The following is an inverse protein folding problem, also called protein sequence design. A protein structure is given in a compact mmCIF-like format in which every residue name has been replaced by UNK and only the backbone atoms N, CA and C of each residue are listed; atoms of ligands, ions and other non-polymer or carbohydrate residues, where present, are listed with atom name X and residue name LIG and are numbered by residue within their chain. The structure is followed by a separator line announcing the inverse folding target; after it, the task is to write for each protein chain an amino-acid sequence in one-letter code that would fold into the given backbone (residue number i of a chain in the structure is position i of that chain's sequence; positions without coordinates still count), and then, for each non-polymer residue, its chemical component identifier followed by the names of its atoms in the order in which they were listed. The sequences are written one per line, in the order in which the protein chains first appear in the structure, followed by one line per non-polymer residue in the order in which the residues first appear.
data_IF_522774034134
#
_entry.id   IF_522774034134
#
_cell.length_a   1.000
_cell.length_b   1.000
_cell.length_c   1.000
_cell.angle_alpha   90.00
_cell.angle_beta   90.00
_cell.angle_gamma   90.00
#
_symmetry.space_group_name_H-M   'P 1'
#
loop_
_entity.id
_entity.type
_entity.pdbx_description
1 polymer ?
#
# COMPACT_ATOMS: atom_id res chain seq x y z
N UNK A 1 -1.58 26.35 -10.55
CA UNK A 1 -2.57 26.76 -9.26
C UNK A 1 -4.13 25.68 -9.27
N UNK A 2 -4.61 25.47 -8.34
CA UNK A 2 -6.01 25.04 -8.43
C UNK A 2 -7.31 26.06 -8.92
N UNK A 3 -7.80 25.83 -10.19
CA UNK A 3 -9.04 26.65 -10.60
C UNK A 3 -10.29 26.17 -10.60
N UNK A 4 -10.49 24.93 -9.72
CA UNK A 4 -11.62 24.66 -9.05
C UNK A 4 -12.09 22.84 -9.52
N UNK A 5 -12.54 22.73 -8.15
CA UNK A 5 -13.52 21.61 -6.84
C UNK A 5 -14.69 21.70 -7.93
N UNK A 6 -15.15 20.42 -8.63
CA UNK A 6 -16.43 19.88 -9.29
C UNK A 6 -16.58 18.55 -8.61
N UNK A 7 -17.67 18.68 -7.39
CA UNK A 7 -18.36 16.99 -7.22
C UNK A 7 -19.03 16.41 -8.49
N UNK A 8 -19.02 15.83 -9.36
CA UNK A 8 -19.55 15.30 -10.37
C UNK A 8 -21.10 15.26 -10.29
N UNK A 9 -21.30 14.35 -9.75
CA UNK A 9 -22.45 13.77 -9.34
C UNK A 9 -23.06 14.28 -7.59
N UNK A 10 -22.75 15.42 -7.26
CA UNK A 10 -23.21 15.85 -6.11
C UNK A 10 -22.22 15.28 -4.41
N UNK A 11 -22.62 15.49 -3.54
CA UNK A 11 -22.26 15.18 -2.51
C UNK A 11 -21.76 13.44 -2.61
N UNK A 12 -21.05 12.77 -1.54
CA UNK A 12 -20.62 11.68 -1.04
C UNK A 12 -22.32 11.02 -1.25
N UNK A 13 -22.94 9.95 -1.62
CA UNK A 13 -24.08 8.99 -1.36
C UNK A 13 -24.13 7.61 -1.49
N UNK A 14 -24.86 6.70 -1.31
CA UNK A 14 -25.01 5.69 -1.16
C UNK A 14 -25.94 4.67 -2.42
N UNK A 15 -25.46 4.26 -3.22
CA UNK A 15 -26.31 4.23 -4.66
C UNK A 15 -26.61 2.42 -4.88
N UNK A 16 -27.51 2.11 -5.28
CA UNK A 16 -27.86 0.66 -5.15
C UNK A 16 -27.06 0.32 -6.30
N UNK A 17 -26.38 -0.75 -6.37
CA UNK A 17 -25.64 -1.57 -7.14
C UNK A 17 -26.61 -1.53 -8.79
N UNK A 18 -27.36 -2.03 -8.75
CA UNK A 18 -28.70 -2.12 -9.51
C UNK A 18 -28.44 -0.93 -10.97
N UNK A 19 -29.02 0.26 -9.85
CA UNK A 19 -29.21 1.82 -10.23
C UNK A 19 -27.77 1.88 -11.17
N UNK A 20 -26.58 1.78 -10.28
CA UNK A 20 -25.85 2.15 -11.32
C UNK A 20 -25.18 1.34 -12.18
N UNK A 21 -25.49 -0.11 -12.37
CA UNK A 21 -25.28 -0.89 -13.58
C UNK A 21 -26.20 -0.48 -14.63
N UNK A 22 -27.15 -0.14 -14.52
CA UNK A 22 -28.32 0.48 -15.86
C UNK A 22 -27.94 1.87 -16.05
N UNK A 23 -27.02 2.39 -15.43
CA UNK A 23 -26.96 3.91 -15.80
C UNK A 23 -27.85 4.73 -15.52
N UNK A 24 -28.99 5.16 -14.20
CA UNK A 24 -29.79 5.47 -13.64
C UNK A 24 -29.38 6.47 -12.08
N UNK A 25 -28.37 5.77 -11.72
CA UNK A 25 -28.03 6.91 -10.40
C UNK A 25 -27.03 8.04 -10.75
N UNK A 26 -26.10 7.32 -12.16
CA UNK A 26 -24.67 8.31 -12.10
C UNK A 26 -24.88 8.43 -13.77
N UNK A 27 -25.76 9.03 -13.98
CA UNK A 27 -26.02 9.06 -15.71
C UNK A 27 -24.83 10.40 -15.82
N UNK A 28 -24.19 10.27 -17.21
CA UNK A 28 -23.31 11.43 -17.80
C UNK A 28 -23.70 12.85 -17.55
N UNK A 29 -22.86 13.14 -17.16
CA UNK A 29 -22.53 14.58 -16.71
C UNK A 29 -21.40 15.38 -17.42
N UNK A 30 -22.12 16.46 -17.98
CA UNK A 30 -20.77 17.69 -18.97
C UNK A 30 -20.68 18.83 -18.14
N UNK A 31 -19.88 19.17 -17.40
CA UNK A 31 -19.06 20.11 -16.54
C UNK A 31 -18.51 21.23 -17.57
N UNK A 32 -18.78 22.65 -17.34
CA UNK A 32 -17.66 23.14 -17.68
C UNK A 32 -16.19 23.40 -17.35
N UNK A 33 -15.68 23.54 -18.50
CA UNK A 33 -14.35 23.95 -17.66
C UNK A 33 -13.56 25.57 -17.73
N UNK A 34 -12.93 25.63 -16.50
CA UNK A 34 -12.29 26.92 -16.45
C UNK A 34 -11.66 27.47 -17.57
N UNK A 35 -11.62 29.04 -17.90
CA UNK A 35 -10.82 29.31 -19.30
C UNK A 35 -9.46 28.85 -18.97
N UNK A 36 -8.99 29.14 -18.13
CA UNK A 36 -7.53 29.07 -17.78
C UNK A 36 -6.95 27.38 -17.79
N UNK A 37 -8.06 26.44 -17.59
CA UNK A 37 -7.65 24.77 -17.38
C UNK A 37 -6.71 24.85 -18.12
N UNK A 38 -5.56 24.28 -17.56
CA UNK A 38 -4.36 23.14 -18.90
C UNK A 38 -4.31 21.94 -18.18
N UNK A 39 -3.86 21.78 -17.03
CA UNK A 39 -4.84 20.36 -16.58
C UNK A 39 -5.84 19.72 -16.18
N UNK A 40 -6.25 18.81 -15.86
CA UNK A 40 -7.50 18.08 -15.17
C UNK A 40 -6.94 16.43 -14.70
N UNK A 41 -7.68 16.60 -13.53
CA UNK A 41 -7.59 14.79 -12.86
C UNK A 41 -9.57 14.72 -12.36
N UNK A 42 -9.74 13.82 -12.78
CA UNK A 42 -11.22 12.94 -11.91
C UNK A 42 -10.54 11.96 -10.95
N UNK A 43 -10.92 12.84 -9.44
CA UNK A 43 -10.31 11.74 -8.03
C UNK A 43 -11.55 11.29 -8.02
N UNK A 44 -11.70 9.80 -7.60
CA UNK A 44 -12.71 8.95 -7.29
C UNK A 44 -12.30 8.38 -5.66
N UNK A 45 -13.23 7.89 -4.95
CA UNK A 45 -13.40 7.26 -3.38
C UNK A 45 -14.56 6.09 -3.94
N UNK A 46 -14.26 5.18 -3.58
CA UNK A 46 -15.29 4.07 -3.90
C UNK A 46 -15.68 2.92 -2.94
N UNK A 47 -16.80 2.30 -2.15
CA UNK A 47 -16.89 1.40 -1.43
C UNK A 47 -17.92 0.32 -1.74
N UNK A 48 -17.74 -0.65 -1.83
CA UNK A 48 -19.49 -1.59 -2.06
C UNK A 48 -19.28 -2.31 -0.57
N UNK A 49 -20.23 -2.37 -0.27
CA UNK A 49 -21.34 -2.54 0.62
C UNK A 49 -22.87 -3.66 0.25
N UNK A 50 -22.66 -4.38 1.31
CA UNK A 50 -23.80 -5.61 1.30
C UNK A 50 -23.36 -7.09 1.48
N UNK A 51 -24.36 -7.78 1.16
CA UNK A 51 -23.70 -9.29 1.16
C UNK A 51 -25.15 -9.94 0.72
N UNK A 52 -25.75 -9.21 -0.49
CA UNK A 52 -27.02 -9.77 -1.36
C UNK A 52 -26.60 -10.85 -2.40
N UNK A 53 -27.56 -12.31 -2.18
CA UNK A 53 -27.51 -12.79 -3.30
C UNK A 53 -28.53 -13.61 -3.61
N UNK A 54 -29.69 -14.35 -4.60
CA UNK A 54 -30.84 -14.74 -4.51
C UNK A 54 -30.61 -16.54 -4.68
N UNK A 55 -29.34 -16.40 -5.45
CA UNK A 55 -28.79 -18.59 -4.96
C UNK A 55 -28.17 -18.65 -4.14
N UNK A 56 -27.43 -17.56 -3.13
CA UNK A 56 -26.73 -18.30 -1.87
C UNK A 56 -25.27 -18.38 -2.39
N UNK A 57 -25.06 -18.41 -3.95
CA UNK A 57 -23.68 -18.82 -4.01
C UNK A 57 -22.54 -17.38 -4.00
N UNK A 58 -21.79 -17.81 -3.33
CA UNK A 58 -20.35 -16.61 -3.18
C UNK A 58 -19.98 -16.44 -4.65
N UNK A 59 -19.17 -14.64 -5.08
CA UNK A 59 -19.29 -14.08 -4.40
C UNK A 59 -20.77 -13.24 -4.01
N UNK A 60 -20.77 -12.60 -3.27
CA UNK A 60 -21.93 -11.83 -2.41
C UNK A 60 -21.69 -10.09 -2.80
N UNK A 61 -22.96 -9.85 -3.23
CA UNK A 61 -22.73 -7.87 -3.79
C UNK A 61 -23.07 -7.05 -2.38
N UNK A 62 -22.52 -6.18 -1.94
CA UNK A 62 -21.37 -5.66 -3.06
C UNK A 62 -19.68 -5.57 -1.88
N UNK A 63 -20.22 -6.21 -0.94
CA UNK A 63 -18.61 -5.97 0.09
C UNK A 63 -17.72 -7.39 -0.53
N UNK A 64 -18.44 -8.19 -1.34
CA UNK A 64 -17.66 -9.44 -1.75
C UNK A 64 -17.13 -9.61 -3.13
N UNK A 65 -17.23 -9.16 -4.04
CA UNK A 65 -17.72 -9.06 -5.11
C UNK A 65 -16.34 -7.55 -5.86
N UNK A 66 -15.31 -8.09 -6.18
CA UNK A 66 -14.48 -7.76 -7.24
C UNK A 66 -15.37 -7.11 -8.76
N UNK A 67 -15.68 -5.96 -8.89
CA UNK A 67 -16.23 -5.30 -9.85
C UNK A 67 -15.19 -4.64 -10.79
N UNK A 68 -15.32 -4.38 -12.12
CA UNK A 68 -15.15 -3.64 -12.58
C UNK A 68 -15.59 -2.22 -12.95
N UNK A 69 -14.91 -1.31 -12.77
CA UNK A 69 -15.57 0.37 -12.73
C UNK A 69 -15.10 1.01 -14.14
N UNK A 70 -15.68 1.65 -14.98
CA UNK A 70 -15.21 2.80 -15.91
C UNK A 70 -15.32 4.09 -15.60
N UNK A 71 -14.60 4.85 -16.30
CA UNK A 71 -14.95 5.98 -16.90
C UNK A 71 -14.64 6.89 -17.90
N UNK A 72 -15.41 6.99 -19.21
CA UNK A 72 -15.26 7.84 -20.27
C UNK A 72 -15.14 9.02 -20.33
N UNK A 73 -14.20 9.66 -21.07
CA UNK A 73 -14.56 11.02 -21.00
C UNK A 73 -14.74 11.53 -22.15
N UNK A 74 -15.52 12.43 -22.71
CA UNK A 74 -16.31 13.10 -23.66
C UNK A 74 -16.34 11.95 -24.82
N UNK A 75 -16.79 10.86 -24.49
CA UNK A 75 -17.41 9.54 -25.46
C UNK A 75 -15.82 8.58 -26.04
N UNK A 76 -14.30 8.98 -24.94
CA UNK A 76 -13.61 8.30 -25.74
C UNK A 76 -13.32 6.94 -24.75
N UNK A 77 -12.48 5.68 -25.50
CA UNK A 77 -12.43 4.62 -24.55
C UNK A 77 -12.32 4.85 -23.08
N UNK A 78 -13.27 4.37 -22.23
CA UNK A 78 -12.81 4.42 -20.94
C UNK A 78 -11.65 3.87 -20.13
N UNK A 79 -11.65 4.73 -18.86
CA UNK A 79 -10.20 4.00 -18.43
C UNK A 79 -11.15 3.05 -17.13
N UNK A 80 -10.74 1.79 -17.29
CA UNK A 80 -11.00 0.98 -16.26
C UNK A 80 -10.40 0.79 -15.11
N UNK A 81 -10.97 0.58 -14.26
CA UNK A 81 -10.38 0.20 -12.78
C UNK A 81 -10.95 -0.72 -11.74
N UNK A 82 -10.28 -1.62 -10.64
CA UNK A 82 -10.80 -2.80 -9.73
C UNK A 82 -10.37 -1.53 -8.50
N UNK A 83 -11.40 -2.17 -7.50
CA UNK A 83 -11.48 -1.43 -6.04
C UNK A 83 -11.00 -2.20 -5.27
N UNK A 84 -11.02 -3.87 -5.44
CA UNK A 84 -10.80 -5.11 -4.67
C UNK A 84 -9.71 -4.91 -3.94
N UNK A 85 -10.02 -5.30 -2.38
CA UNK A 85 -8.80 -5.16 -1.52
C UNK A 85 -7.86 -6.58 -1.57
N UNK A 86 -7.41 -7.37 -1.99
CA UNK A 86 -7.57 -8.52 -2.42
C UNK A 86 -6.67 -9.40 -1.44
N UNK A 87 -5.79 -8.72 -0.75
CA UNK A 87 -5.06 -9.00 0.55
C UNK A 87 -4.28 -7.77 1.08
N UNK A 88 -5.05 -6.53 0.83
CA UNK A 88 -4.35 -5.40 1.41
C UNK A 88 -5.00 -5.39 3.24
N UNK A 89 -6.44 -6.04 3.18
CA UNK A 89 -6.84 -6.05 4.32
C UNK A 89 -6.10 -6.95 5.03
N UNK A 90 -5.79 -8.43 4.74
CA UNK A 90 -4.92 -8.68 5.55
C UNK A 90 -3.58 -7.90 5.80
N UNK A 91 -3.21 -7.26 5.40
CA UNK A 91 -1.89 -6.59 4.96
C UNK A 91 -1.77 -5.41 5.93
N UNK A 92 -3.16 -4.87 6.58
CA UNK A 92 -3.40 -3.97 7.25
C UNK A 92 -2.56 -3.69 8.73
N UNK A 93 -1.87 -2.33 8.80
CA UNK A 93 -1.12 -2.19 10.05
C UNK A 93 -1.82 -1.92 11.37
N UNK A 94 -2.87 -1.93 11.08
CA UNK A 94 -3.80 -1.96 12.26
C UNK A 94 -4.63 -3.73 12.84
N UNK A 95 -4.01 -4.36 13.34
CA UNK A 95 -3.79 -5.39 13.80
C UNK A 95 -3.00 -5.79 14.93
N UNK A 96 -3.66 -7.54 15.51
CA UNK A 96 -4.67 -7.76 15.33
C UNK A 96 -5.93 -6.61 15.43
N UNK A 97 -7.09 -6.99 14.76
CA UNK A 97 -8.49 -6.62 15.06
C UNK A 97 -9.59 -7.66 15.71
N UNK A 98 -10.54 -7.50 16.21
CA UNK A 98 -11.85 -8.28 16.04
C UNK A 98 -12.20 -8.38 14.83
N UNK A 99 -13.43 -9.19 14.73
CA UNK A 99 -13.94 -9.07 13.75
C UNK A 99 -13.40 -10.13 12.45
N UNK A 100 -13.94 -9.48 11.44
CA UNK A 100 -13.18 -10.89 10.41
C UNK A 100 -12.60 -10.17 8.88
N UNK A 101 -11.48 -9.13 10.11
CA UNK A 101 -10.56 -8.17 9.22
C UNK A 101 -9.87 -8.69 8.42
N UNK A 102 -9.23 -10.16 7.68
CA UNK A 102 -8.40 -10.00 6.80
C UNK A 102 -8.63 -10.09 5.24
N UNK A 103 -10.22 -10.45 5.41
CA UNK A 103 -11.26 -10.58 3.99
C UNK A 103 -10.91 -10.08 3.27
N UNK A 104 -10.88 -10.00 2.00
CA UNK A 104 -10.99 -9.45 0.84
C UNK A 104 -12.26 -8.30 0.24
N UNK A 105 -12.36 -7.18 0.50
CA UNK A 105 -13.59 -6.55 0.28
C UNK A 105 -13.40 -5.64 -1.02
N UNK A 106 -14.41 -5.03 -1.00
CA UNK A 106 -14.55 -4.23 -2.55
C UNK A 106 -13.91 -2.58 -2.06
N UNK A 107 -13.26 -1.96 -2.54
CA UNK A 107 -12.68 -0.92 -2.30
C UNK A 107 -12.55 -0.31 -0.84
N UNK A 108 -12.71 -1.25 0.25
CA UNK A 108 -12.58 -0.52 1.57
C UNK A 108 -11.51 -1.64 2.80
N UNK A 109 -10.62 -1.93 3.60
CA UNK A 109 -10.71 -2.84 5.11
C UNK A 109 -11.49 -2.13 6.21
N UNK A 110 -11.46 -3.14 7.23
CA UNK A 110 -11.79 -3.10 8.42
C UNK A 110 -10.68 -2.15 9.06
N UNK A 111 -10.98 -0.47 9.63
CA UNK A 111 -10.09 -0.01 10.31
C UNK A 111 -8.92 0.43 9.26
N UNK A 112 -8.86 0.47 7.90
CA UNK A 112 -8.17 1.03 6.94
C UNK A 112 -9.12 2.29 6.20
N UNK A 113 -8.00 3.03 5.80
CA UNK A 113 -8.24 4.45 4.85
C UNK A 113 -8.59 3.33 3.67
N UNK A 114 -9.72 4.66 2.99
CA UNK A 114 -10.31 4.38 1.88
C UNK A 114 -9.31 5.02 0.96
N UNK A 115 -8.55 4.15 -0.20
CA UNK A 115 -8.01 4.78 -0.97
C UNK A 115 -8.37 5.72 -1.70
N UNK A 116 -7.81 6.33 -2.59
CA UNK A 116 -8.49 7.18 -3.44
C UNK A 116 -7.83 6.90 -4.74
N UNK A 117 -8.92 6.84 -6.53
CA UNK A 117 -8.31 6.73 -7.63
C UNK A 117 -8.08 7.76 -7.99
N UNK A 118 -6.73 8.40 -8.74
CA UNK A 118 -6.60 9.67 -10.00
C UNK A 118 -6.28 9.44 -11.21
N UNK A 119 -7.49 10.24 -11.78
CA UNK A 119 -7.32 10.08 -13.16
C UNK A 119 -7.13 10.95 -13.82
N UNK A 120 -5.52 10.91 -14.46
CA UNK A 120 -5.20 12.27 -15.19
C UNK A 120 -5.93 12.27 -16.54
N UNK A 121 -6.97 12.88 -17.01
CA UNK A 121 -7.75 13.52 -18.42
C UNK A 121 -7.23 14.65 -19.24
N UNK A 122 -5.79 15.13 -19.06
CA UNK A 122 -5.68 16.29 -19.37
C UNK A 122 -5.13 16.32 -20.62
N UNK A 123 -5.21 15.37 -21.67
CA UNK A 123 -4.88 14.79 -22.84
C UNK A 123 -6.22 14.12 -23.34
N UNK A 124 -7.43 14.38 -22.90
CA UNK A 124 -8.81 13.97 -22.98
C UNK A 124 -9.92 15.10 -23.33
N UNK A 125 -8.97 16.33 -22.74
CA UNK A 125 -9.50 17.96 -22.75
C UNK A 125 -9.75 18.31 -24.36
N UNK A 126 -11.05 19.30 -24.34
CA UNK A 126 -11.68 19.36 -25.85
C UNK A 126 -12.89 20.52 -25.39
N UNK A 127 -12.44 21.60 -26.12
CA UNK A 127 -13.35 22.49 -25.81
C UNK A 127 -13.70 23.02 -24.49
N UNK A 128 -14.73 23.99 -23.97
CA UNK A 128 -15.02 24.33 -22.85
C UNK A 128 -15.42 23.52 -22.31
N UNK A 129 -16.09 22.54 -21.73
CA UNK A 129 -16.91 21.60 -21.42
C UNK A 129 -15.94 20.30 -21.29
N UNK A 130 -16.65 19.56 -20.48
CA UNK A 130 -16.24 17.88 -20.32
C UNK A 130 -17.04 17.30 -20.19
N UNK A 131 -17.62 15.96 -20.58
CA UNK A 131 -18.58 14.92 -21.27
C UNK A 131 -17.92 13.64 -19.89
N UNK A 132 -18.82 13.43 -18.38
CA UNK A 132 -17.61 12.17 -17.73
C UNK A 132 -18.87 11.10 -17.40
N UNK A 133 -18.54 10.40 -17.99
CA UNK A 133 -19.79 8.78 -17.98
C UNK A 133 -19.05 7.79 -17.02
N UNK A 134 -19.26 7.30 -15.59
CA UNK A 134 -19.04 6.38 -14.98
C UNK A 134 -20.17 5.17 -15.45
N UNK A 135 -19.12 3.95 -15.32
CA UNK A 135 -20.36 2.72 -15.45
C UNK A 135 -19.26 1.84 -14.32
N UNK A 136 -20.11 0.84 -14.01
CA UNK A 136 -19.97 -0.61 -13.82
C UNK A 136 -20.35 -2.09 -13.97
N UNK A 137 -19.55 -2.93 -13.74
CA UNK A 137 -20.11 -4.15 -14.33
C UNK A 137 -21.88 -4.40 -13.86
N UNK A 138 -22.49 -4.82 -15.30
CA UNK A 138 -23.91 -5.37 -14.87
C UNK A 138 -23.60 -6.07 -13.60
N UNK A 139 -24.82 -6.17 -13.31
CA UNK A 139 -25.70 -7.10 -12.22
C UNK A 139 -25.33 -8.59 -13.13
N UNK A 140 -25.39 -9.53 -12.33
CA UNK A 140 -24.97 -11.01 -13.16
C UNK A 140 -26.68 -10.99 -13.24
N UNK A 141 -26.51 -11.78 -14.63
CA UNK A 141 -27.89 -12.50 -15.06
C UNK A 141 -28.38 -13.58 -14.09
N UNK A 142 -27.27 -14.51 -13.80
CA UNK A 142 -27.79 -15.44 -12.96
C UNK A 142 -27.58 -15.71 -11.49
N UNK A 143 -27.21 -14.24 -11.19
CA UNK A 143 -27.64 -13.77 -9.84
C UNK A 143 -28.33 -12.25 -9.37
N UNK A 144 -29.59 -12.06 -9.88
CA UNK A 144 -30.28 -11.02 -9.76
C UNK A 144 -30.08 -9.89 -8.75
N UNK A 145 -30.42 -11.11 -7.38
CA UNK A 145 -30.32 -10.45 -5.93
C UNK A 145 -29.05 -9.85 -5.77
N UNK A 146 -28.03 -9.77 -6.20
CA UNK A 146 -27.01 -8.75 -6.12
C UNK A 146 -27.13 -7.29 -6.27
N UNK A 147 -28.01 -7.17 -7.49
CA UNK A 147 -28.21 -5.59 -7.45
C UNK A 147 -28.67 -4.84 -6.17
N UNK A 148 -29.45 -5.78 -5.39
CA UNK A 148 -29.95 -4.58 -4.00
C UNK A 148 -28.47 -4.72 -3.26
N UNK A 149 -27.44 -5.05 -3.48
CA UNK A 149 -26.14 -4.01 -2.60
C UNK A 149 -25.94 -2.95 -2.89
N UNK A 150 -25.22 -1.99 -2.22
CA UNK A 150 -25.09 -0.58 -3.01
C UNK A 150 -23.44 -0.07 -3.06
N UNK A 151 -22.92 1.03 -3.36
CA UNK A 151 -21.72 1.29 -3.48
C UNK A 151 -22.04 2.98 -2.65
N UNK A 152 -21.09 3.68 -2.10
CA UNK A 152 -20.60 4.69 -1.30
C UNK A 152 -19.97 5.19 -2.48
N UNK A 153 -20.39 6.53 -2.95
CA UNK A 153 -19.43 6.98 -4.24
C UNK A 153 -18.99 8.55 -3.98
N UNK A 154 -17.95 8.89 -3.96
CA UNK A 154 -17.08 10.31 -4.34
C UNK A 154 -16.67 10.43 -5.70
N UNK A 155 -17.35 11.64 -5.89
CA UNK A 155 -15.99 11.45 -7.67
C UNK A 155 -15.96 12.85 -7.72
N UNK A 156 -14.81 13.53 -7.76
CA UNK A 156 -14.13 15.04 -8.26
C UNK A 156 -13.29 15.41 -9.52
N UNK A 157 -13.98 16.51 -9.86
CA UNK A 157 -12.95 16.67 -11.77
C UNK A 157 -12.69 17.98 -10.39
N UNK A 158 -10.87 18.05 -10.77
CA UNK A 158 -10.64 18.90 -10.37
C UNK A 158 -9.33 19.53 -11.55
N UNK A 159 -9.47 20.98 -11.27
CA UNK A 159 -9.07 21.42 -12.68
C UNK A 159 -7.92 22.42 -11.83
N UNK A 160 -6.51 22.34 -12.93
CA UNK A 160 -5.62 22.97 -12.62
C UNK A 160 -5.36 24.60 -13.79
N UNK A 161 -4.62 25.41 -13.46
CA UNK A 161 -4.14 26.16 -14.86
C UNK A 161 -2.97 25.66 -15.01
N UNK A 162 -2.12 26.53 -15.37
CA UNK A 162 -0.68 26.42 -15.15
C UNK A 162 0.73 26.06 -14.57
N UNK A 163 1.17 24.89 -14.23
CA UNK A 163 2.42 25.26 -13.31
C UNK A 163 2.76 26.05 -13.24
N UNK A 164 2.94 26.58 -11.91
CA UNK A 164 4.07 27.71 -11.34
C UNK A 164 5.16 27.67 -11.32
N UNK A 165 5.86 26.42 -11.63
CA UNK A 165 7.44 26.70 -11.78
C UNK A 165 7.70 25.59 -13.24
N UNK A 166 8.64 25.96 -13.63
CA UNK A 166 8.87 24.81 -14.92
C UNK A 166 9.81 23.69 -14.54
N UNK A 167 10.46 23.24 -13.55
CA UNK A 167 11.00 22.65 -13.33
C UNK A 167 10.99 22.19 -11.54
N UNK A 168 10.20 21.58 -11.00
CA UNK A 168 10.01 21.21 -9.68
C UNK A 168 9.40 19.72 -9.67
N UNK A 169 10.54 19.02 -8.74
CA UNK A 169 10.73 17.89 -7.72
C UNK A 169 10.29 17.81 -6.81
N UNK A 170 9.42 17.25 -6.23
CA UNK A 170 8.99 17.28 -4.81
C UNK A 170 9.00 15.55 -4.19
N UNK A 171 9.62 16.04 -3.03
CA UNK A 171 9.41 14.71 -1.94
C UNK A 171 7.99 14.95 -1.50
N UNK A 172 7.12 13.67 -1.84
CA UNK A 172 5.74 13.51 -0.99
C UNK A 172 5.61 12.73 0.02
N UNK A 173 6.44 11.49 -0.15
CA UNK A 173 6.17 10.55 0.95
C UNK A 173 7.43 9.98 1.22
N UNK A 174 7.66 9.22 2.47
CA UNK A 174 8.81 8.03 2.60
C UNK A 174 8.10 6.80 3.39
N UNK A 175 8.00 5.96 3.01
CA UNK A 175 7.16 5.00 2.58
C UNK A 175 8.29 3.92 4.15
N UNK A 176 9.54 4.45 3.60
CA UNK A 176 10.52 3.09 4.57
C UNK A 176 11.56 3.78 4.08
N UNK A 177 12.39 3.90 5.85
CA UNK A 177 12.11 3.71 6.74
C UNK A 177 10.90 4.61 7.34
N UNK A 178 10.03 4.51 8.37
CA UNK A 178 9.07 5.06 8.85
C UNK A 178 8.23 4.47 10.05
N UNK A 179 8.08 5.27 11.19
CA UNK A 179 7.34 4.73 12.35
C UNK A 179 6.17 5.28 12.55
N UNK A 180 5.73 6.24 11.58
CA UNK A 180 4.20 6.14 11.48
C UNK A 180 3.16 4.96 11.03
N UNK A 181 2.14 5.01 12.13
CA UNK A 181 1.34 3.65 12.22
C UNK A 181 1.06 3.12 10.89
N UNK A 182 1.08 3.73 9.74
CA UNK A 182 0.19 3.66 8.68
C UNK A 182 1.55 2.52 7.63
N UNK A 183 2.34 3.02 8.19
CA UNK A 183 3.32 2.77 7.47
C UNK A 183 4.07 1.16 8.86
N UNK A 184 3.75 0.81 9.90
CA UNK A 184 4.17 0.14 10.29
C UNK A 184 4.55 -1.45 9.68
N UNK A 185 3.97 -1.86 8.67
CA UNK A 185 4.17 -3.07 8.48
C UNK A 185 5.39 -3.12 7.08
N UNK A 186 5.12 -1.48 6.44
CA UNK A 186 5.95 -1.26 5.06
C UNK A 186 7.39 -0.55 5.38
N UNK A 187 7.45 0.13 6.85
CA UNK A 187 8.80 0.94 7.00
C UNK A 187 9.51 0.28 7.58
N UNK A 188 10.17 -1.06 6.94
CA UNK A 188 10.69 -2.18 7.37
C UNK A 188 12.48 -1.52 7.33
N UNK A 189 13.12 -1.75 8.27
CA UNK A 189 14.39 -1.69 8.58
C UNK A 189 15.25 -2.45 7.96
N UNK A 190 16.68 -2.26 7.52
CA UNK A 190 17.19 -3.49 7.26
C UNK A 190 16.74 -4.29 5.35
N UNK A 191 15.92 -3.30 5.02
CA UNK A 191 15.40 -3.14 3.76
C UNK A 191 15.82 -1.96 3.05
N UNK A 192 15.59 -1.84 1.67
CA UNK A 192 15.98 -0.86 0.87
C UNK A 192 14.52 0.16 0.93
N UNK A 193 15.10 1.71 1.09
CA UNK A 193 14.58 2.36 1.45
C UNK A 193 13.57 2.97 0.36
N UNK A 194 12.23 3.63 0.58
CA UNK A 194 11.30 3.54 -0.48
C UNK A 194 10.40 4.57 0.02
N UNK A 195 10.57 5.85 -1.25
CA UNK A 195 10.27 7.20 -1.71
C UNK A 195 9.43 7.26 -2.48
N UNK A 196 8.54 8.24 -1.96
CA UNK A 196 7.68 9.10 -3.38
C UNK A 196 7.94 10.28 -3.63
N UNK A 197 7.94 10.56 -4.48
CA UNK A 197 8.10 11.94 -5.70
C UNK A 197 7.24 12.32 -6.71
N UNK A 198 7.01 13.72 -6.48
CA UNK A 198 6.11 13.94 -7.24
C UNK A 198 6.52 15.04 -8.59
N UNK A 199 6.46 15.36 -9.98
CA UNK A 199 6.78 16.37 -10.67
C UNK A 199 5.64 17.41 -10.18
N UNK A 200 6.03 18.34 -9.67
CA UNK A 200 5.22 19.90 -9.35
C UNK A 200 5.63 20.89 -10.60
N UNK A 201 6.37 20.55 -11.65
CA UNK A 201 6.76 21.32 -12.67
C UNK A 201 6.10 21.02 -13.90
N UNK A 202 5.85 21.97 -14.90
CA UNK A 202 5.42 22.01 -15.94
C UNK A 202 5.92 21.26 -16.68
N UNK A 203 7.24 21.02 -17.07
CA UNK A 203 8.18 19.95 -18.24
C UNK A 203 8.63 18.78 -17.37
N UNK A 204 7.89 17.41 -18.44
CA UNK A 204 7.54 16.26 -17.99
C UNK A 204 9.13 16.28 -17.31
N UNK A 205 9.25 15.63 -16.17
CA UNK A 205 10.57 15.02 -15.20
C UNK A 205 11.11 13.29 -15.79
N UNK A 206 12.23 13.31 -16.37
CA UNK A 206 12.68 12.55 -17.00
C UNK A 206 14.18 11.84 -16.52
N UNK A 207 14.71 12.73 -15.54
CA UNK A 207 15.81 12.66 -14.70
C UNK A 207 15.54 13.64 -13.29
N UNK A 208 16.27 12.25 -12.09
CA UNK A 208 16.51 13.67 -10.66
C UNK A 208 17.35 13.38 -9.78
N UNK A 209 18.12 13.25 -8.88
CA UNK A 209 19.15 12.54 -8.09
C UNK A 209 18.42 12.88 -6.94
N UNK A 210 18.20 12.35 -6.26
CA UNK A 210 17.53 11.36 -4.70
C UNK A 210 19.04 11.15 -4.36
N UNK A 211 19.24 11.94 -2.92
CA UNK A 211 20.08 11.81 -2.05
C UNK A 211 19.58 11.38 -0.99
N UNK A 212 20.01 10.62 0.01
CA UNK A 212 19.28 10.20 0.83
C UNK A 212 19.99 9.27 2.22
N UNK A 213 19.89 8.93 3.53
CA UNK A 213 20.65 8.45 4.56
C UNK A 213 19.79 8.86 5.60
N UNK A 214 20.36 8.16 6.64
CA UNK A 214 20.19 8.80 8.61
C UNK A 214 20.76 10.15 8.81
N UNK A 215 20.18 11.34 9.66
CA UNK A 215 20.97 12.06 10.12
C UNK A 215 22.24 11.82 10.47
N UNK A 216 22.74 12.60 10.21
CA UNK A 216 24.05 13.03 11.07
C UNK A 216 25.44 11.37 10.74
N UNK A 217 24.93 11.05 9.42
CA UNK A 217 25.86 9.51 8.92
C UNK A 217 25.76 9.81 7.66
N UNK A 218 26.40 8.83 6.51
CA UNK A 218 27.19 9.05 5.47
C UNK A 218 25.55 9.15 4.15
N UNK A 219 25.78 9.34 3.18
CA UNK A 219 24.37 9.57 2.36
C UNK A 219 25.04 8.94 1.57
N UNK A 220 23.74 8.36 0.43
CA UNK A 220 24.12 7.98 -1.04
C UNK A 220 23.06 8.38 -1.48
N UNK A 221 23.38 8.83 -3.00
CA UNK A 221 22.86 9.42 -4.02
C UNK A 221 22.71 7.94 -5.32
N UNK A 222 21.06 8.62 -5.60
CA UNK A 222 20.90 7.83 -6.61
C UNK A 222 19.89 8.25 -7.67
N UNK A 223 20.55 8.50 -8.93
CA UNK A 223 19.93 8.14 -10.20
C UNK A 223 18.75 8.06 -10.71
N UNK A 224 17.70 8.98 -10.51
CA UNK A 224 16.18 8.10 -11.84
C UNK A 224 16.31 8.29 -12.62
N UNK A 225 15.93 7.65 -12.84
CA UNK A 225 15.40 8.15 -14.98
C UNK A 225 13.94 7.87 -14.94
N UNK A 226 13.70 8.30 -15.68
CA UNK A 226 11.74 8.31 -16.28
C UNK A 226 10.69 9.21 -17.25
N UNK A 227 9.27 8.96 -16.94
CA UNK A 227 8.87 10.17 -17.14
C UNK A 227 7.70 10.43 -16.46
N UNK A 228 7.96 11.41 -15.86
CA UNK A 228 6.83 11.85 -15.13
C UNK A 228 5.88 12.92 -15.32
N UNK A 229 4.59 13.09 -15.70
CA UNK A 229 3.80 14.33 -15.96
C UNK A 229 3.86 15.25 -15.10
N UNK A 230 3.14 16.75 -15.10
CA UNK A 230 2.78 17.33 -14.14
C UNK A 230 1.79 16.75 -12.95
N UNK A 231 2.09 16.84 -11.86
CA UNK A 231 1.48 16.09 -10.64
C UNK A 231 1.00 14.72 -10.72
N UNK A 232 2.08 13.88 -11.59
CA UNK A 232 2.48 12.22 -11.25
C UNK A 232 3.24 12.19 -10.46
N UNK A 233 3.08 11.04 -9.91
CA UNK A 233 4.05 10.60 -8.92
C UNK A 233 4.56 9.08 -9.05
N UNK A 234 5.61 9.27 -8.32
CA UNK A 234 6.37 7.66 -8.77
C UNK A 234 7.08 7.03 -7.79
N UNK A 235 7.37 5.75 -7.11
CA UNK A 235 7.41 5.14 -5.72
C UNK A 235 8.65 4.97 -6.52
N UNK A 236 9.98 5.22 -5.62
CA UNK A 236 10.87 4.38 -6.26
C UNK A 236 11.56 3.69 -5.19
N UNK A 237 11.88 2.42 -4.83
CA UNK A 237 13.00 1.67 -4.37
C UNK A 237 14.61 2.26 -4.25
N UNK A 238 15.25 2.90 -3.33
CA UNK A 238 16.32 2.80 -3.26
C UNK A 238 17.02 2.24 -2.91
N UNK A 239 18.59 1.65 -3.66
CA UNK A 239 19.14 0.82 -3.66
C UNK A 239 20.67 0.76 -2.41
N UNK A 240 20.12 -0.08 -1.35
CA UNK A 240 20.36 -0.86 -0.40
C UNK A 240 22.12 -1.66 -0.13
N UNK A 241 23.08 -0.94 -0.42
CA UNK A 241 24.42 -1.41 -0.97
C UNK A 241 25.06 -2.08 0.14
N UNK A 242 24.95 -1.90 1.53
CA UNK A 242 25.07 -1.95 3.00
C UNK A 242 24.13 -1.67 4.05
N UNK A 243 23.88 -2.44 5.34
CA UNK A 243 23.33 -1.75 6.12
C UNK A 243 23.15 -0.35 7.23
N UNK A 244 24.74 0.57 6.29
CA UNK A 244 25.21 1.25 6.97
C UNK A 244 23.89 2.60 8.05
N UNK A 245 22.80 2.62 6.40
CA UNK A 245 21.68 3.61 6.97
C UNK A 245 20.96 3.47 8.48
N UNK A 246 20.99 2.38 8.76
CA UNK A 246 19.99 1.42 9.88
C UNK A 246 21.42 1.72 11.23
N UNK A 247 22.14 2.31 10.92
CA UNK A 247 23.16 2.11 11.95
C UNK A 247 22.91 3.00 13.12
N UNK A 248 23.18 2.79 14.22
CA UNK A 248 22.76 3.40 15.54
C UNK A 248 22.19 3.27 16.45
N UNK A 249 21.43 3.61 17.56
CA UNK A 249 20.53 3.41 18.34
C UNK A 249 19.27 4.04 19.18
N UNK A 250 18.11 3.32 19.29
CA UNK A 250 16.70 4.57 19.36
C UNK A 250 15.93 4.91 18.08
N UNK A 251 15.54 5.68 18.52
CA UNK A 251 14.69 6.65 17.24
C UNK A 251 16.09 7.28 16.62
N UNK A 252 15.65 7.17 15.43
CA UNK A 252 17.04 7.90 14.29
C UNK A 252 15.65 8.41 13.14
N UNK A 253 16.61 9.32 12.40
CA UNK A 253 15.84 10.21 11.73
C UNK A 253 16.46 10.20 10.10
N UNK A 254 15.73 9.21 9.22
CA UNK A 254 16.04 9.30 7.71
C UNK A 254 15.34 10.19 6.66
N UNK A 255 16.93 10.89 6.02
CA UNK A 255 16.50 12.07 5.17
C UNK A 255 16.54 11.89 3.76
N UNK A 256 15.96 12.12 3.03
CA UNK A 256 16.07 12.59 1.40
C UNK A 256 15.34 13.66 0.61
N UNK A 257 16.10 14.05 -0.24
CA UNK A 257 16.61 15.31 -0.51
C UNK A 257 16.75 15.00 -2.35
N UNK A 258 15.65 15.65 -3.23
CA UNK A 258 15.69 16.31 -4.75
C UNK A 258 16.81 16.56 -4.90
N UNK A 259 17.27 16.68 -6.17
CA UNK A 259 18.16 17.66 -6.80
C UNK A 259 18.61 16.85 -8.34
N UNK A 260 18.92 18.52 -9.24
CA UNK A 260 19.16 18.34 -10.31
C UNK A 260 17.68 18.01 -11.77
N UNK A 261 16.46 18.48 -11.26
CA UNK A 261 15.62 17.95 -12.15
C UNK A 261 15.88 17.98 -13.41
N UNK A 262 15.83 17.44 -14.47
CA UNK A 262 16.45 17.47 -15.72
C UNK A 262 17.43 17.94 -16.13
N UNK A 263 18.47 17.95 -15.25
CA UNK A 263 19.87 18.76 -14.85
C UNK A 263 19.91 19.65 -14.45
N UNK A 264 19.01 20.71 -14.18
CA UNK A 264 18.72 21.95 -14.03
C UNK A 264 18.37 21.81 -12.88
N UNK A 265 18.44 23.32 -12.03
CA UNK A 265 17.89 23.99 -11.00
C UNK A 265 16.90 23.87 -10.55
N UNK A 266 16.26 23.11 -9.63
CA UNK A 266 14.64 23.26 -8.90
C UNK A 266 14.57 24.79 -9.16
N UNK A 267 12.79 24.90 -9.31
CA UNK A 267 12.74 26.61 -9.18
C UNK A 267 11.99 26.84 -7.66
N UNK A 268 11.67 25.23 -7.08
CA UNK A 268 11.04 25.53 -5.80
C UNK A 268 12.41 24.36 -5.07
N UNK A 269 12.91 25.34 -4.53
CA UNK A 269 13.89 24.06 -3.72
C UNK A 269 13.15 24.10 -1.86
N UNK A 270 11.93 24.85 -1.54
CA UNK A 270 11.13 24.33 -0.49
C UNK A 270 10.62 22.98 -0.31
N UNK A 271 10.58 22.44 -0.96
CA UNK A 271 9.56 21.00 -0.95
C UNK A 271 11.00 19.71 -1.91
N UNK A 272 11.86 20.23 -2.04
CA UNK A 272 12.44 19.16 -2.13
C UNK A 272 13.06 18.23 -1.36
N UNK A 273 13.11 18.58 0.06
CA UNK A 273 13.26 18.03 1.09
C UNK A 273 12.32 17.42 2.07
N UNK A 274 12.04 16.01 2.43
CA UNK A 274 11.34 15.55 3.61
C UNK A 274 12.25 14.69 4.78
N UNK A 275 11.97 14.24 6.03
CA UNK A 275 12.71 13.25 6.38
C UNK A 275 11.40 12.48 7.73
N UNK A 276 11.65 11.21 8.12
CA UNK A 276 10.83 10.87 8.45
C UNK A 276 11.89 9.90 9.90
N UNK A 277 11.24 9.48 11.18
CA UNK A 277 11.74 8.88 12.52
C UNK A 277 11.25 6.94 11.66
N UNK A 278 12.84 6.52 12.36
CA UNK A 278 12.22 5.31 12.12
C UNK A 278 13.36 4.67 12.91
N UNK A 279 12.70 3.66 14.06
CA UNK A 279 13.68 2.67 15.31
C UNK A 279 14.98 2.02 14.69
N UNK A 280 15.60 1.55 15.04
CA UNK A 280 17.10 1.15 14.91
C UNK A 280 16.36 -0.11 14.94
N UNK A 281 17.34 -0.86 14.37
CA UNK A 281 16.79 -2.56 14.35
C UNK A 281 17.38 -3.21 15.74
N UNK A 282 16.42 -4.16 16.21
CA UNK A 282 16.97 -4.62 17.71
C UNK A 282 17.97 -5.63 17.22
N UNK A 283 18.89 -5.24 18.17
CA UNK A 283 20.76 -5.80 18.08
C UNK A 283 20.62 -6.93 19.08
N UNK A 284 20.98 -8.08 18.65
CA UNK A 284 21.42 -9.61 19.31
C UNK A 284 22.61 -9.71 18.74
N UNK A 285 24.05 -9.62 19.88
CA UNK A 285 25.03 -9.83 19.68
C UNK A 285 25.40 -11.21 19.86
N UNK A 286 24.63 -12.48 20.17
CA UNK A 286 24.60 -13.87 20.14
C UNK A 286 23.95 -14.54 19.32
N UNK A 287 23.76 -15.70 20.01
CA UNK A 287 22.67 -17.00 19.07
C UNK A 287 20.74 -16.57 19.49
N UNK A 288 20.51 -16.67 18.66
CA UNK A 288 19.06 -16.89 19.13
C UNK A 288 18.12 -18.26 18.58
N UNK A 289 17.25 -18.47 19.47
CA UNK A 289 16.64 -19.79 19.33
C UNK A 289 15.19 -19.16 18.54
N UNK A 290 14.69 -19.53 16.77
CA UNK A 290 13.27 -19.47 17.09
C UNK A 290 12.43 -20.20 16.99
N UNK A 291 11.49 -20.53 17.68
CA UNK A 291 10.31 -21.62 17.83
C UNK A 291 9.06 -21.32 17.56
N UNK A 292 8.53 -21.97 16.96
CA UNK A 292 6.98 -21.70 15.78
C UNK A 292 6.24 -23.04 16.34
N UNK A 293 5.69 -22.68 16.57
CA UNK A 293 4.63 -23.65 17.06
C UNK A 293 2.92 -23.48 15.45
N UNK A 294 2.91 -24.93 15.41
CA UNK A 294 2.56 -24.80 13.93
C UNK A 294 0.77 -24.99 14.26
N UNK A 295 -0.01 -24.10 13.60
CA UNK A 295 -1.57 -25.19 13.47
C UNK A 295 -1.94 -26.24 12.82
N UNK A 296 -3.16 -26.10 12.83
CA UNK A 296 -3.98 -27.22 11.66
C UNK A 296 -3.49 -26.96 10.30
N UNK A 297 -2.96 -26.09 10.05
CA UNK A 297 -2.88 -25.24 8.44
C UNK A 297 -1.38 -25.19 8.20
N UNK A 298 -0.32 -26.25 8.95
CA UNK A 298 0.88 -25.83 8.37
C UNK A 298 1.33 -25.26 7.12
N UNK A 299 0.90 -25.93 6.15
CA UNK A 299 0.86 -25.81 4.72
C UNK A 299 0.84 -24.30 4.03
N UNK A 300 0.30 -23.51 4.89
CA UNK A 300 0.02 -22.19 4.67
C UNK A 300 1.11 -21.11 5.50
N UNK A 301 1.85 -21.52 6.45
CA UNK A 301 3.09 -20.80 7.13
C UNK A 301 4.60 -20.95 6.50
N UNK A 302 5.13 -20.21 5.99
CA UNK A 302 6.25 -20.15 5.40
C UNK A 302 7.49 -18.84 6.57
N UNK A 303 8.80 -19.61 7.07
CA UNK A 303 9.69 -18.78 7.10
C UNK A 303 10.68 -18.32 6.75
N UNK A 304 11.40 -17.09 6.61
CA UNK A 304 12.25 -16.96 5.90
C UNK A 304 12.92 -15.70 6.48
N UNK A 305 14.49 -15.85 7.07
CA UNK A 305 15.11 -15.06 7.32
C UNK A 305 16.24 -14.34 6.17
N UNK A 306 16.59 -13.54 6.07
CA UNK A 306 17.48 -13.09 4.75
C UNK A 306 18.42 -11.64 5.41
N UNK A 307 19.55 -11.92 4.87
CA UNK A 307 20.63 -10.18 4.96
C UNK A 307 19.99 -9.21 4.12
N UNK A 308 20.74 -7.87 4.74
CA UNK A 308 20.07 -6.73 3.92
C UNK A 308 20.88 -7.08 2.23
N UNK A 309 21.13 -8.02 1.93
CA UNK A 309 21.13 -8.03 0.37
C UNK A 309 20.23 -9.00 -0.22
N UNK A 310 19.00 -9.47 0.72
CA UNK A 310 18.06 -10.41 0.59
C UNK A 310 18.52 -11.93 0.12
N UNK A 311 19.31 -12.38 0.62
CA UNK A 311 20.29 -13.45 0.62
C UNK A 311 19.61 -14.26 1.79
N UNK A 312 18.85 -15.48 1.57
CA UNK A 312 18.26 -16.63 2.35
C UNK A 312 19.33 -17.18 3.33
N UNK A 313 19.15 -16.49 4.58
CA UNK A 313 20.37 -17.38 4.88
C UNK A 313 19.49 -18.65 6.08
N UNK A 314 18.24 -18.61 6.54
CA UNK A 314 17.75 -19.36 7.30
C UNK A 314 16.21 -19.67 6.77
N UNK A 315 15.41 -20.64 6.93
CA UNK A 315 13.93 -20.78 6.41
C UNK A 315 13.52 -22.09 6.67
N UNK A 316 11.71 -22.24 7.09
CA UNK A 316 11.11 -23.17 7.25
C UNK A 316 10.50 -23.05 6.11
N UNK A 317 9.97 -24.45 5.72
CA UNK A 317 9.20 -24.65 4.47
C UNK A 317 7.80 -24.87 4.66
N UNK A 318 6.70 -24.70 4.27
CA UNK A 318 5.41 -25.28 4.67
C UNK A 318 5.47 -27.06 4.56
N UNK A 319 6.20 -27.21 3.51
CA UNK A 319 6.23 -28.73 3.30
C UNK A 319 7.21 -29.57 4.33
N UNK A 320 8.21 -29.07 5.11
CA UNK A 320 9.01 -29.80 6.51
C UNK A 320 8.35 -29.13 7.33
N UNK A 321 7.26 -29.11 7.82
CA UNK A 321 6.93 -28.86 9.20
C UNK A 321 5.22 -29.59 9.13
N UNK A 322 4.93 -30.37 10.46
CA UNK A 322 3.75 -30.86 10.86
C UNK A 322 2.62 -30.24 11.41
N UNK A 323 1.33 -30.48 11.33
CA UNK A 323 0.23 -29.39 12.30
C UNK A 323 0.62 -30.21 13.46
N UNK A 324 0.11 -29.08 14.26
CA UNK A 324 -0.08 -28.79 15.96
C UNK A 324 1.45 -28.87 16.55
N UNK A 325 2.44 -29.04 15.67
CA UNK A 325 4.54 -29.37 16.22
C UNK A 325 4.65 -27.59 16.72
N UNK A 326 5.82 -28.33 17.82
CA UNK A 326 6.52 -26.91 17.99
C UNK A 326 8.07 -27.41 17.02
N UNK A 327 8.73 -26.55 16.39
CA UNK A 327 9.64 -26.34 15.95
C UNK A 327 11.04 -25.68 16.60
N UNK A 328 11.64 -25.73 16.46
CA UNK A 328 13.21 -25.08 17.11
C UNK A 328 14.30 -25.09 16.35
N UNK A 329 14.54 -24.28 16.01
CA UNK A 329 15.87 -23.68 15.43
C UNK A 329 16.89 -22.47 15.87
N UNK A 330 18.34 -22.76 15.88
CA UNK A 330 19.18 -22.22 16.78
C UNK A 330 20.06 -21.28 15.67
N UNK A 331 19.93 -20.25 15.41
CA UNK A 331 20.28 -19.07 14.71
C UNK A 331 21.68 -18.54 14.77
N UNK A 332 22.64 -19.12 14.56
CA UNK A 332 23.61 -18.36 14.77
C UNK A 332 24.36 -17.65 13.47
N UNK A 333 24.14 -16.61 13.30
CA UNK A 333 24.70 -15.82 12.40
C UNK A 333 25.52 -14.94 12.04
N UNK A 334 25.87 -14.66 11.31
CA UNK A 334 27.19 -13.94 11.11
C UNK A 334 26.69 -12.40 11.35
N UNK A 335 27.86 -11.49 11.82
CA UNK A 335 27.37 -10.06 12.19
C UNK A 335 26.66 -8.96 10.54
N UNK A 336 25.54 -8.82 10.44
CA UNK A 336 24.78 -8.18 9.73
C UNK A 336 23.54 -7.41 10.07
N UNK A 337 22.69 -7.13 8.99
CA UNK A 337 21.06 -6.79 9.55
C UNK A 337 20.13 -7.45 8.86
N UNK A 338 19.17 -8.08 9.30
CA UNK A 338 18.47 -9.39 9.28
C UNK A 338 17.05 -8.83 9.16
N UNK A 339 16.56 -9.49 7.84
CA UNK A 339 15.17 -9.49 8.08
C UNK A 339 14.44 -10.77 8.12
N UNK A 340 13.48 -10.80 9.29
CA UNK A 340 12.32 -12.34 9.28
C UNK A 340 11.13 -11.91 9.10
N UNK A 341 10.77 -12.85 7.88
CA UNK A 341 9.42 -13.03 7.20
C UNK A 341 8.67 -14.13 7.86
N UNK A 342 7.80 -13.78 8.39
CA UNK A 342 6.75 -15.33 8.88
C UNK A 342 5.37 -14.84 7.85
N UNK A 343 5.47 -15.67 6.97
CA UNK A 343 4.03 -15.73 6.21
C UNK A 343 3.06 -16.55 6.04
N UNK A 344 1.98 -16.14 6.39
CA UNK A 344 0.48 -16.90 6.28
C UNK A 344 -0.27 -17.11 4.87
N UNK A 345 -0.24 -18.00 4.33
CA UNK A 345 -1.28 -17.90 2.60
C UNK A 345 -2.80 -17.80 2.74
N UNK A 346 -3.42 -18.19 4.28
CA UNK A 346 -4.50 -18.39 4.44
C UNK A 346 -5.03 -16.28 4.64
N UNK A 347 -3.90 -15.99 5.30
CA UNK A 347 -4.11 -14.79 5.45
C UNK A 347 -5.10 -14.12 6.54
N UNK A 348 -4.64 -15.69 7.53
CA UNK A 348 -5.42 -15.69 8.92
C UNK A 348 -4.37 -15.66 10.40
N UNK A 349 -3.09 -15.56 9.55
CA UNK A 349 -2.28 -15.98 10.61
C UNK A 349 -1.87 -17.41 10.95
N UNK A 350 -1.65 -17.26 12.33
CA UNK A 350 -1.10 -19.00 13.43
C UNK A 350 -2.25 -18.99 14.21
N UNK A 351 -3.02 -17.87 14.18
CA UNK A 351 -4.59 -18.06 15.00
C UNK A 351 -5.57 -17.39 14.45
N UNK A 352 -6.61 -17.51 14.57
CA UNK A 352 -8.16 -16.45 13.85
C UNK A 352 -9.41 -17.10 14.29
N UNK A 353 -9.64 -16.32 14.93
CA UNK A 353 -11.00 -16.86 15.87
C UNK A 353 -12.41 -17.00 14.65
N UNK A 354 -12.67 -16.60 13.57
CA UNK A 354 -13.57 -16.63 12.52
C UNK A 354 -13.18 -18.10 11.53
N UNK A 355 -11.94 -18.95 11.87
CA UNK A 355 -11.72 -19.89 11.42
C UNK A 355 -10.60 -20.54 12.71
N UNK A 356 -11.73 -21.55 13.23
CA UNK A 356 -11.66 -22.00 14.41
C UNK A 356 -11.20 -23.77 14.72
N UNK A 357 -11.26 -24.05 12.87
CA UNK A 357 -10.50 -24.97 12.85
C UNK A 357 -9.50 -25.01 11.98
N UNK A 358 -8.95 -23.89 11.69
CA UNK A 358 -7.66 -23.55 11.55
C UNK A 358 -6.36 -24.30 12.96
N UNK A 359 -6.95 -24.46 14.00
CA UNK A 359 -6.79 -23.95 15.24
C UNK A 359 -5.87 -23.50 16.13
N UNK A 360 -4.42 -23.50 16.58
CA UNK A 360 -4.00 -22.22 17.13
C UNK A 360 -2.26 -22.69 17.64
N UNK A 361 -1.38 -21.84 16.76
CA UNK A 361 -0.06 -21.40 16.68
C UNK A 361 0.40 -20.23 16.97
N UNK A 362 1.62 -20.49 17.60
CA UNK A 362 2.76 -19.36 17.59
C UNK A 362 3.84 -18.89 17.12
N UNK A 363 5.01 -18.08 17.42
CA UNK A 363 5.72 -17.96 17.19
C UNK A 363 6.38 -16.63 18.00
N UNK A 364 7.98 -17.15 18.30
CA UNK A 364 8.79 -16.18 19.34
C UNK A 364 10.23 -16.03 18.85
N UNK A 365 10.96 -15.45 19.43
CA UNK A 365 12.24 -15.33 19.52
C UNK A 365 12.94 -15.77 21.06
N UNK A 366 13.86 -16.65 21.61
CA UNK A 366 14.39 -16.52 22.56
C UNK A 366 15.96 -16.11 22.25
N UNK A 367 16.57 -15.36 23.20
CA UNK A 367 17.38 -14.80 23.33
C UNK A 367 18.24 -15.20 23.94
N UNK A 368 19.87 -15.58 23.41
CA UNK A 368 20.79 -15.81 24.42
C UNK A 368 21.79 -15.35 24.77
N UNK A 369 22.58 -15.47 25.92
CA UNK A 369 23.76 -14.86 26.12
C UNK A 369 25.04 -15.87 25.90
N UNK A 370 26.51 -15.12 26.03
CA UNK A 370 27.26 -15.72 25.69
C UNK A 370 27.15 -17.19 26.21
N UNK A 371 27.17 -17.82 27.01
CA UNK A 371 26.94 -19.30 27.61
C UNK A 371 25.85 -19.69 27.59
N UNK A 372 24.98 -19.50 26.52
CA UNK A 372 23.82 -19.96 26.17
C UNK A 372 22.09 -19.94 27.06
N UNK A 373 22.72 -19.04 28.08
CA UNK A 373 21.50 -19.02 28.71
C UNK A 373 20.09 -18.35 28.25
N UNK A 374 19.06 -18.12 28.31
CA UNK A 374 18.17 -17.29 28.18
C UNK A 374 18.30 -15.91 29.21
N UNK A 375 17.80 -15.18 27.87
CA UNK A 375 18.04 -13.42 28.55
C UNK A 375 16.73 -12.68 28.03
N UNK A 376 15.80 -13.61 27.13
CA UNK A 376 14.81 -12.99 27.08
C UNK A 376 13.83 -13.06 25.82
N UNK A 377 12.78 -13.16 25.56
CA UNK A 377 11.71 -13.75 25.13
C UNK A 377 11.25 -12.83 24.04
N UNK A 378 11.06 -12.51 22.60
CA UNK A 378 10.59 -12.15 21.58
C UNK A 378 9.36 -12.44 21.31
N UNK A 379 7.66 -11.85 21.49
CA UNK A 379 6.90 -12.62 21.15
C UNK A 379 6.38 -12.21 20.53
N UNK A 380 5.16 -12.18 19.35
CA UNK A 380 4.65 -12.44 18.58
C UNK A 380 3.20 -12.69 18.24
N UNK A 381 1.98 -11.56 17.55
CA UNK A 381 0.80 -11.78 18.04
C UNK A 381 0.61 -13.01 16.41
N UNK A 382 -0.50 -13.96 17.10
CA UNK A 382 -0.90 -14.89 16.18
C UNK A 382 -1.41 -14.68 14.96
N UNK A 383 -2.37 -13.85 15.59
CA UNK A 383 -3.50 -13.17 14.23
C UNK A 383 -2.79 -12.07 13.82
N UNK A 384 -1.91 -12.09 12.79
CA UNK A 384 -0.78 -10.91 11.94
C UNK A 384 -1.34 -10.94 10.60
N UNK A 385 -2.65 -11.39 10.50
CA UNK A 385 -2.90 -11.69 9.13
C UNK A 385 -2.23 -12.26 8.09
N UNK A 386 -1.92 -11.82 6.75
CA UNK A 386 -1.00 -12.10 6.24
C UNK A 386 0.68 -12.67 6.43
N UNK A 387 1.18 -11.28 7.30
CA UNK A 387 2.80 -11.65 7.94
C UNK A 387 2.89 -10.85 8.59
N UNK A 388 4.21 -11.25 9.20
CA UNK A 388 5.39 -9.90 10.32
C UNK A 388 6.27 -10.13 9.76
N UNK A 389 6.78 -8.92 9.67
CA UNK A 389 8.00 -8.57 9.14
C UNK A 389 8.77 -7.90 10.24
N UNK A 390 9.94 -8.34 11.04
CA UNK A 390 10.98 -8.21 12.15
C UNK A 390 12.28 -7.75 11.19
#
# INVERSE_FOLDING_TARGET
EVLGVKRIWGPSGSYSFKNLAENVALPAQTLPLHSQTKYAKVKTRLTGHGHNSNDGNYPHCCEWRDNTHSLSVNGQTPLEWHIWRANACAENPVQPQGGTWPGAREGWCPGDVVPDFDFDISNKLSGSSVTLDYNISPVPTNNLGMGNGNYVVAMHLIQYGAARYKTDAEVYDVISPNNTEYYSKRGVVCREPIVVFRNAGEQTLTAVKIKYGTAGGDRAVYQWRGSLAFGQTAEVTLPLKDAWIFSGSGDLKFEVSLYDPNGTKDDNDENNSMWTSFTAPDRYDNKLIIEMRTNNRPEENKLVISNERKQTVHSISPTSVDANRTWRDTLDLAPGCYVLELSDAGNDGLQYWANSAAGSGAFKIWVLDQNNNLTGIKNFKSDFGRNITY
#
